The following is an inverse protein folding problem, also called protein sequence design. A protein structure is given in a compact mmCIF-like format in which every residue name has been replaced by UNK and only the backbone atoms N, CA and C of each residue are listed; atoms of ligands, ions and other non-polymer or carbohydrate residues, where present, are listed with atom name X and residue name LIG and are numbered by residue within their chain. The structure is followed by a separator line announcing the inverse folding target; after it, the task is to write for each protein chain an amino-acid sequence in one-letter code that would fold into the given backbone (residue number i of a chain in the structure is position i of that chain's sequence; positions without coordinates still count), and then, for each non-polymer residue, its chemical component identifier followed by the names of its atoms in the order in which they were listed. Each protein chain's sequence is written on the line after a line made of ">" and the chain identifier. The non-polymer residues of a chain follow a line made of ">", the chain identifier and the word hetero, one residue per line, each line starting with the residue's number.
data_IF_297779729030
#
_entry.id   IF_297779729030
#
_cell.length_a   1.000
_cell.length_b   1.000
_cell.length_c   1.000
_cell.angle_alpha   90.00
_cell.angle_beta   90.00
_cell.angle_gamma   90.00
#
_symmetry.space_group_name_H-M   'P 1'
#
loop_
_entity.id
_entity.type
_entity.pdbx_description
1 polymer ?
#
# COMPACT_ATOMS: atom_id res chain seq x y z
N UNK A 1 -36.50 -20.87 1.91
CA UNK A 1 -34.97 -20.77 3.40
C UNK A 1 -34.17 -20.92 2.23
N UNK A 2 -33.03 -19.64 2.55
CA UNK A 2 -31.85 -20.02 1.93
C UNK A 2 -31.17 -20.97 2.31
N UNK A 3 -29.60 -21.58 1.92
CA UNK A 3 -28.55 -20.20 1.94
C UNK A 3 -27.60 -19.54 0.81
N UNK A 4 -27.55 -17.98 0.97
CA UNK A 4 -26.57 -17.89 0.28
C UNK A 4 -24.96 -18.25 0.02
N UNK A 5 -24.73 -18.54 -0.81
CA UNK A 5 -23.01 -18.76 -1.40
C UNK A 5 -22.43 -17.01 -1.79
N UNK A 6 -21.66 -16.66 -0.41
CA UNK A 6 -21.12 -15.96 -0.46
C UNK A 6 -19.60 -15.56 -0.70
N UNK A 7 -18.81 -16.75 -1.36
CA UNK A 7 -17.67 -17.48 -1.65
C UNK A 7 -16.74 -16.72 -2.57
N UNK A 8 -17.15 -16.35 -3.68
CA UNK A 8 -16.87 -15.70 -4.92
C UNK A 8 -16.03 -14.19 -4.64
N UNK A 9 -16.27 -13.33 -3.55
CA UNK A 9 -15.99 -11.75 -3.99
C UNK A 9 -14.67 -12.00 -3.06
N UNK A 10 -14.65 -12.57 -1.80
CA UNK A 10 -13.58 -12.73 -1.07
C UNK A 10 -11.86 -12.99 -1.85
N UNK A 11 -12.19 -13.75 -2.67
CA UNK A 11 -10.95 -14.30 -3.79
C UNK A 11 -10.85 -13.38 -4.91
N UNK A 12 -11.89 -12.34 -5.54
CA UNK A 12 -11.45 -11.83 -6.32
C UNK A 12 -11.00 -10.52 -5.69
N UNK A 13 -11.22 -9.88 -4.45
CA UNK A 13 -10.83 -9.16 -4.15
C UNK A 13 -9.28 -9.10 -3.30
N UNK A 14 -8.96 -10.37 -3.09
CA UNK A 14 -7.31 -10.77 -3.03
C UNK A 14 -6.94 -10.87 -3.77
N UNK A 15 -7.15 -11.39 -4.74
CA UNK A 15 -6.23 -11.38 -6.18
C UNK A 15 -6.26 -9.56 -6.72
N UNK A 16 -7.00 -8.70 -6.49
CA UNK A 16 -6.82 -7.57 -7.30
C UNK A 16 -5.96 -6.97 -6.15
N UNK A 17 -5.97 -7.41 -4.94
CA UNK A 17 -5.12 -6.28 -3.82
C UNK A 17 -3.93 -7.10 -3.92
N UNK A 18 -3.50 -8.26 -4.79
CA UNK A 18 -2.17 -8.83 -4.50
C UNK A 18 -2.07 -7.89 -5.63
N UNK A 19 -2.44 -7.89 -6.64
CA UNK A 19 -2.14 -7.02 -8.65
C UNK A 19 -1.43 -5.42 -8.06
N UNK A 20 -2.42 -5.17 -7.16
CA UNK A 20 -2.42 -3.62 -6.26
C UNK A 20 -1.71 -3.23 -5.98
N UNK A 21 -1.03 -3.99 -4.77
CA UNK A 21 0.53 -3.73 -4.07
C UNK A 21 1.84 -4.03 -5.26
N UNK A 22 1.73 -5.12 -5.83
CA UNK A 22 2.90 -5.31 -6.27
C UNK A 22 2.85 -4.43 -7.77
N UNK A 23 2.04 -3.70 -8.37
CA UNK A 23 1.81 -3.05 -9.37
C UNK A 23 1.75 -1.36 -9.09
N UNK A 24 1.54 -1.36 -8.05
CA UNK A 24 2.08 0.02 -7.64
C UNK A 24 3.88 0.32 -6.96
N UNK A 25 4.50 -0.82 -7.17
CA UNK A 25 5.92 -0.89 -7.16
C UNK A 25 6.22 -1.21 -8.96
N UNK A 26 5.78 -1.18 -9.47
CA UNK A 26 6.51 -1.68 -11.16
C UNK A 26 7.01 -2.88 -11.49
N UNK A 27 6.00 -3.68 -10.87
CA UNK A 27 6.63 -5.37 -10.98
C UNK A 27 7.40 -5.82 -10.97
N UNK A 28 8.31 -4.96 -9.27
CA UNK A 28 9.55 -5.71 -8.42
C UNK A 28 9.05 -6.80 -8.03
N UNK A 29 9.85 -8.21 -8.12
CA UNK A 29 9.68 -9.13 -7.14
C UNK A 29 9.98 -9.03 -6.26
N UNK A 30 9.55 -9.87 -4.85
CA UNK A 30 9.75 -9.39 -3.24
C UNK A 30 11.11 -10.08 -3.32
N UNK A 31 11.72 -9.40 -2.62
CA UNK A 31 13.35 -9.39 -2.32
C UNK A 31 13.34 -10.94 -1.67
N UNK A 32 14.18 -11.77 -2.10
CA UNK A 32 14.29 -12.99 -1.17
C UNK A 32 13.16 -14.18 -2.10
N UNK A 33 12.71 -14.11 -3.16
CA UNK A 33 11.18 -15.04 -3.80
C UNK A 33 12.32 -15.98 -4.54
N UNK A 34 13.51 -15.86 -4.86
CA UNK A 34 14.43 -16.78 -5.84
C UNK A 34 14.78 -18.56 -5.91
N UNK A 35 14.29 -18.59 -4.28
CA UNK A 35 14.18 -20.09 -3.87
C UNK A 35 13.10 -20.15 -3.61
N UNK A 36 12.25 -20.05 -3.56
CA UNK A 36 10.90 -20.34 -2.67
C UNK A 36 9.79 -21.35 -3.54
N UNK A 37 9.23 -21.89 -3.45
CA UNK A 37 8.21 -22.91 -4.29
C UNK A 37 7.61 -22.31 -4.53
N UNK A 38 6.74 -22.49 -5.64
CA UNK A 38 5.41 -21.97 -5.93
C UNK A 38 4.04 -21.34 -4.88
N UNK A 39 3.69 -22.66 -3.83
CA UNK A 39 2.74 -22.35 -2.87
C UNK A 39 3.62 -20.98 -1.91
N UNK A 40 4.78 -21.20 -1.75
CA UNK A 40 5.38 -20.26 -0.82
C UNK A 40 4.87 -18.55 -1.24
N UNK A 41 5.61 -18.73 -2.64
CA UNK A 41 5.32 -17.20 -3.38
C UNK A 41 4.33 -16.95 -3.41
N UNK A 42 3.10 -17.83 -3.39
CA UNK A 42 1.49 -17.64 -3.40
C UNK A 42 1.10 -16.64 -2.22
N UNK A 43 2.00 -17.54 -1.47
CA UNK A 43 1.73 -16.89 0.40
C UNK A 43 1.91 -15.53 0.68
N UNK A 44 3.60 -15.42 -0.03
CA UNK A 44 4.12 -14.39 0.15
C UNK A 44 3.36 -12.99 -0.38
N UNK A 45 2.75 -12.92 -1.63
CA UNK A 45 2.52 -12.57 -2.45
C UNK A 45 1.03 -12.19 -2.00
N UNK A 46 -0.18 -12.90 -1.29
CA UNK A 46 -1.34 -12.91 -0.67
C UNK A 46 -0.93 -12.19 0.60
N UNK A 47 0.13 -11.82 1.24
CA UNK A 47 0.44 -11.40 2.79
C UNK A 47 0.87 -10.00 2.41
N UNK A 48 0.97 -9.52 1.22
CA UNK A 48 1.69 -8.26 1.09
C UNK A 48 0.26 -7.92 0.24
N UNK A 49 -0.27 -8.72 -0.46
CA UNK A 49 -1.72 -7.93 -0.81
C UNK A 49 -2.75 -7.49 0.35
N UNK A 50 -2.64 -8.30 1.37
CA UNK A 50 -3.60 -8.41 2.30
C UNK A 50 -3.38 -6.95 3.35
N UNK A 51 -2.08 -6.77 3.46
CA UNK A 51 -1.24 -5.98 4.41
C UNK A 51 -1.20 -4.23 3.28
N UNK A 52 -1.04 -4.61 2.28
CA UNK A 52 -1.68 -3.06 1.38
C UNK A 52 -2.90 -2.64 1.64
N UNK A 53 -4.25 -3.42 1.39
CA UNK A 53 -5.56 -3.56 2.08
C UNK A 53 -5.87 -2.38 3.06
N UNK A 54 -4.88 -2.97 4.25
CA UNK A 54 -5.47 -2.93 5.32
C UNK A 54 -4.42 -1.53 6.16
N UNK A 55 -3.00 -1.04 5.10
CA UNK A 55 -3.07 0.04 5.28
C UNK A 55 -3.65 0.91 4.62
N UNK A 56 -3.99 0.96 3.15
CA UNK A 56 -4.67 1.76 2.31
C UNK A 56 -6.27 2.52 2.97
N UNK A 57 -6.77 1.08 3.87
CA UNK A 57 -8.06 1.50 4.11
C UNK A 57 -7.65 2.30 5.81
N UNK A 58 -6.50 2.01 6.07
CA UNK A 58 -6.50 3.07 7.65
C UNK A 58 -6.35 4.24 6.83
N UNK A 59 -5.34 4.28 6.17
CA UNK A 59 -4.65 5.51 5.53
C UNK A 59 -6.02 6.85 5.17
N UNK A 60 -7.25 5.84 4.45
CA UNK A 60 -8.17 6.26 3.98
C UNK A 60 -9.13 6.40 5.02
N UNK A 61 -9.25 6.28 6.13
CA UNK A 61 -10.31 6.87 7.22
C UNK A 61 -9.46 7.68 8.00
N UNK A 62 -8.04 7.39 8.27
CA UNK A 62 -7.39 8.99 8.53
C UNK A 62 -7.81 10.41 8.22
N UNK A 63 -7.63 10.23 6.56
CA UNK A 63 -8.44 10.86 5.80
C UNK A 63 -9.63 11.17 5.43
N UNK A 64 -10.56 10.51 5.42
CA UNK A 64 -12.11 10.79 5.67
C UNK A 64 -12.59 11.82 6.86
N UNK A 65 -11.49 11.14 8.06
CA UNK A 65 -12.05 12.08 9.71
C UNK A 65 -10.81 12.86 9.83
N UNK A 66 -10.32 13.60 8.98
CA UNK A 66 -9.48 14.84 8.84
C UNK A 66 -8.21 14.84 9.44
N UNK A 67 -7.80 13.46 10.09
CA UNK A 67 -7.02 13.53 10.84
C UNK A 67 -5.41 14.30 10.08
N UNK A 68 -5.02 14.43 10.88
CA UNK A 68 -3.46 15.37 9.76
C UNK A 68 -2.41 14.64 9.34
N UNK A 69 -2.06 14.76 8.10
CA UNK A 69 -0.99 13.91 7.78
C UNK A 69 0.43 13.86 8.62
N UNK A 70 0.68 14.23 9.60
CA UNK A 70 2.01 14.59 10.30
C UNK A 70 1.30 14.25 11.46
N UNK A 71 -0.01 13.79 11.89
CA UNK A 71 -0.62 12.67 13.42
C UNK A 71 0.47 11.68 12.99
N UNK A 72 0.67 11.48 14.84
CA UNK A 72 1.45 10.34 15.38
C UNK A 72 0.72 9.47 14.55
N UNK A 73 -0.68 9.24 14.63
CA UNK A 73 -1.59 8.16 14.40
C UNK A 73 -1.39 7.38 12.35
N UNK A 74 -1.44 9.26 12.23
CA UNK A 74 -1.06 8.74 10.46
C UNK A 74 0.12 8.04 10.28
N UNK A 75 1.94 8.91 11.23
CA UNK A 75 2.71 8.38 11.16
C UNK A 75 2.59 7.24 11.41
N UNK A 76 2.21 6.15 12.26
CA UNK A 76 2.27 5.22 12.59
C UNK A 76 1.93 4.48 11.31
N UNK A 77 0.41 4.36 10.51
CA UNK A 77 0.91 4.05 9.46
C UNK A 77 1.23 4.17 8.19
N UNK A 78 2.11 4.99 8.25
CA UNK A 78 2.74 5.50 7.24
C UNK A 78 4.41 4.42 7.71
N UNK A 79 4.56 4.55 8.47
CA UNK A 79 5.64 3.63 9.22
C UNK A 79 5.55 2.06 8.81
N UNK A 80 3.90 1.62 8.64
CA UNK A 80 3.60 0.27 8.70
C UNK A 80 3.86 0.12 6.32
N UNK A 81 3.17 1.27 5.69
CA UNK A 81 3.55 1.59 4.77
C UNK A 81 5.28 1.36 4.05
N UNK A 82 6.09 1.63 5.11
CA UNK A 82 7.46 1.86 4.20
C UNK A 82 8.43 0.43 5.02
N UNK A 83 7.66 -0.31 5.93
CA UNK A 83 7.91 -1.84 6.47
C UNK A 83 7.46 -2.42 4.91
N UNK A 84 6.33 -2.10 4.34
CA UNK A 84 5.73 -3.04 3.48
C UNK A 84 6.48 -2.75 1.94
N UNK A 85 6.94 -1.76 1.92
CA UNK A 85 7.80 -1.33 0.64
C UNK A 85 9.18 -2.87 0.79
N UNK A 86 9.29 -2.61 1.99
CA UNK A 86 10.50 -3.74 2.78
C UNK A 86 10.89 -4.91 2.16
N UNK A 87 9.52 -5.31 1.72
CA UNK A 87 9.06 -6.48 0.77
C UNK A 87 9.86 -6.70 -0.49
N UNK A 88 9.93 -5.14 -1.55
CA UNK A 88 10.34 -5.51 -2.41
C UNK A 88 11.83 -4.95 -2.75
N UNK A 89 12.02 -3.72 -1.70
CA UNK A 89 13.47 -2.98 -1.95
C UNK A 89 13.50 -2.13 -0.20
N UNK A 90 14.57 -1.95 0.05
CA UNK A 90 14.08 -0.71 1.32
C UNK A 90 14.63 0.80 0.80
N UNK A 91 13.44 1.62 0.62
CA UNK A 91 14.06 3.17 1.04
C UNK A 91 14.76 3.65 1.47
N UNK A 92 15.90 4.72 1.00
CA UNK A 92 16.52 5.68 1.22
C UNK A 92 15.35 6.53 1.73
N UNK A 93 15.78 8.37 2.04
CA UNK A 93 14.95 9.22 2.05
C UNK A 93 14.65 9.88 0.43
N UNK A 94 15.87 9.83 -0.03
CA UNK A 94 15.15 10.29 -1.46
C UNK A 94 14.40 9.60 -2.54
N UNK A 95 14.80 8.28 -2.04
CA UNK A 95 14.08 7.39 -2.96
C UNK A 95 12.49 7.43 -2.33
N UNK A 96 12.27 7.15 -1.25
CA UNK A 96 10.77 7.36 -0.61
C UNK A 96 10.02 8.87 -1.13
N UNK A 97 11.12 9.84 -0.67
CA UNK A 97 10.28 11.03 -1.32
C UNK A 97 9.94 10.94 -2.82
N UNK A 98 10.53 10.55 -3.76
CA UNK A 98 10.26 10.08 -5.33
C UNK A 98 8.88 9.48 -5.36
N UNK A 99 9.04 8.30 -4.71
CA UNK A 99 8.22 7.51 -4.63
C UNK A 99 6.61 7.92 -4.42
N UNK A 100 7.24 9.00 -3.20
CA UNK A 100 5.38 9.80 -2.79
C UNK A 100 5.13 11.20 -4.19
N UNK A 101 5.76 11.46 -4.32
CA UNK A 101 5.87 11.87 -5.84
C UNK A 101 4.92 11.59 -6.93
N UNK A 102 5.50 10.26 -7.11
CA UNK A 102 4.80 8.88 -8.08
C UNK A 102 3.75 9.20 -7.95
N UNK A 103 3.10 8.88 -6.90
CA UNK A 103 1.92 8.26 -6.51
C UNK A 103 0.85 9.25 -6.69
N UNK A 104 0.68 10.84 -6.81
CA UNK A 104 0.24 11.87 -7.19
C UNK A 104 0.72 12.50 -8.93
N UNK A 105 1.67 12.59 -9.38
CA UNK A 105 2.28 12.71 -10.51
C UNK A 105 1.94 11.95 -11.41
N UNK A 106 1.51 10.70 -10.93
CA UNK A 106 1.70 9.75 -12.26
C UNK A 106 0.14 9.34 -12.74
N UNK A 107 -0.88 9.52 -13.15
CA UNK A 107 -2.87 8.87 -13.48
C UNK A 107 -2.94 7.47 -12.87
N UNK A 108 -1.77 6.54 -13.34
CA UNK A 108 -2.23 5.36 -12.93
C UNK A 108 -2.50 4.65 -11.31
N UNK A 109 -1.22 5.23 -11.15
CA UNK A 109 -0.72 5.10 -9.50
C UNK A 109 -1.89 5.89 -8.91
N UNK A 110 -1.97 7.16 -8.95
CA UNK A 110 -3.22 8.29 -7.93
C UNK A 110 -4.64 6.80 -8.20
N UNK A 111 -4.82 6.89 -9.45
CA UNK A 111 -6.09 6.02 -9.67
C UNK A 111 -6.02 4.59 -8.95
N UNK A 112 -5.54 3.95 -8.75
CA UNK A 112 -4.99 2.62 -7.81
C UNK A 112 -4.92 3.16 -6.37
N UNK A 113 -4.67 4.03 -5.79
CA UNK A 113 -4.42 4.44 -4.63
C UNK A 113 -5.94 5.21 -4.10
N UNK A 114 -6.57 5.20 -4.68
CA UNK A 114 -7.93 6.57 -4.56
C UNK A 114 -8.94 5.40 -5.14
N UNK A 115 -9.00 4.07 -5.55
CA UNK A 115 -9.80 3.13 -6.20
C UNK A 115 -11.13 2.63 -4.86
N UNK A 116 -11.84 3.28 -5.07
CA UNK A 116 -13.21 3.06 -3.93
C UNK A 116 -12.75 3.66 -2.84
N UNK A 117 -12.05 4.75 -2.99
CA UNK A 117 -11.44 5.78 -1.91
C UNK A 117 -11.82 6.91 -1.75
N UNK A 118 -12.33 7.51 -0.77
CA UNK A 118 -11.84 9.37 -0.93
C UNK A 118 -10.87 10.08 -1.96
N UNK A 119 -11.71 10.62 -2.83
CA UNK A 119 -10.58 11.44 -3.58
C UNK A 119 -9.75 12.60 -2.86
N UNK A 120 -8.40 12.70 -3.19
CA UNK A 120 -7.42 13.28 -2.98
C UNK A 120 -6.64 12.44 -1.54
N UNK A 121 -6.86 11.27 -1.02
CA UNK A 121 -6.18 10.17 -0.51
C UNK A 121 -4.69 10.06 -0.73
N UNK A 122 -4.54 9.83 -2.36
CA UNK A 122 -3.27 10.18 -2.53
C UNK A 122 -2.44 11.54 -2.27
N UNK A 123 -3.07 12.72 -2.54
CA UNK A 123 -2.08 13.66 -1.82
C UNK A 123 -2.07 13.50 -0.36
N UNK A 124 -3.03 13.08 0.60
CA UNK A 124 -2.54 12.56 1.61
C UNK A 124 -1.57 12.47 2.10
N UNK A 125 -1.36 10.84 1.44
CA UNK A 125 -0.52 9.92 1.67
C UNK A 125 0.67 10.43 1.32
N UNK A 126 0.79 11.22 0.22
CA UNK A 126 2.01 11.22 -0.59
C UNK A 126 3.14 12.90 0.77
N UNK A 127 2.03 13.19 1.03
CA UNK A 127 2.31 14.63 2.47
C UNK A 127 2.15 13.70 3.66
N UNK A 128 2.01 12.46 4.21
CA UNK A 128 2.43 11.97 5.07
C UNK A 128 3.97 11.09 5.10
N UNK A 129 3.58 10.43 3.82
CA UNK A 129 5.56 9.79 3.42
C UNK A 129 6.34 11.04 3.50
N UNK A 130 6.25 11.93 2.78
CA UNK A 130 7.04 13.22 3.38
C UNK A 130 7.62 13.41 4.52
N UNK A 131 6.69 13.34 5.67
CA UNK A 131 6.57 14.13 6.71
C UNK A 131 7.57 12.50 7.86
N UNK A 132 7.22 11.37 7.01
CA UNK A 132 7.99 10.41 7.41
C UNK A 132 9.43 10.44 6.77
N UNK A 133 9.58 10.73 5.80
CA UNK A 133 10.97 10.64 5.21
C UNK A 133 12.10 11.55 5.65
N UNK A 134 11.63 12.77 5.91
CA UNK A 134 12.17 13.88 7.08
C UNK A 134 12.44 13.72 8.17
N UNK A 135 11.32 13.18 9.51
CA UNK A 135 11.68 12.72 10.48
C UNK A 135 12.12 11.26 10.21
N UNK A 136 12.65 10.31 9.58
CA UNK A 136 12.71 8.99 10.49
C UNK A 136 13.70 8.35 9.54
N UNK A 137 14.16 8.63 7.89
CA UNK A 137 14.95 8.02 6.91
C UNK A 137 15.97 9.01 6.84
N UNK A 138 17.27 7.98 6.54
CA UNK A 138 18.74 8.86 6.27
C UNK A 138 18.74 9.55 5.13
#
# INVERSE_FOLDING_TARGET
>A
MQPNNLSGSAALEQTEAVEDGTALIGSLTPSGAGNLSPAQKQAVARKIGEDWQRISSAVAELFATGVASNDPRTQQIVHEHYQWLGHFWTPDRASYLRLAEMYVNQPKFRHRIERRKPKGMASYLRDAMTTYAWSRLR
#
